data_IF_091151175994
#
_entry.id   IF_091151175994
#
_cell.length_a   1.000
_cell.length_b   1.000
_cell.length_c   1.000
_cell.angle_alpha   90.00
_cell.angle_beta   90.00
_cell.angle_gamma   90.00
#
_symmetry.space_group_name_H-M   'P 1'
#
loop_
_entity.id
_entity.type
_entity.pdbx_description
1 polymer ?
#
# COMPACT_ATOMS: atom_id res chain seq x y z
N UNK A 1 -26.97 -7.82 -4.16
CA UNK A 1 -25.75 -8.28 -4.45
C UNK A 1 -25.74 -9.48 -4.82
N UNK A 2 -25.19 -10.16 -5.79
CA UNK A 2 -25.06 -11.77 -6.05
C UNK A 2 -23.61 -12.23 -5.41
N UNK A 3 -23.51 -13.45 -5.06
CA UNK A 3 -22.82 -14.05 -4.29
C UNK A 3 -20.88 -14.19 -5.31
N UNK A 4 -21.28 -14.23 -6.39
CA UNK A 4 -20.21 -13.89 -6.83
C UNK A 4 -19.46 -12.64 -6.81
N UNK A 5 -20.60 -11.73 -6.66
CA UNK A 5 -20.27 -10.18 -6.67
C UNK A 5 -19.10 -10.11 -5.32
N UNK A 6 -19.78 -10.41 -4.49
CA UNK A 6 -19.95 -10.22 -3.23
C UNK A 6 -18.06 -10.96 -2.42
N UNK A 7 -18.13 -12.53 -3.72
CA UNK A 7 -16.55 -12.82 -3.27
C UNK A 7 -15.90 -11.79 -4.08
N UNK A 8 -15.76 -11.83 -5.28
CA UNK A 8 -15.06 -10.96 -5.94
C UNK A 8 -14.66 -9.56 -5.62
N UNK A 9 -15.46 -8.89 -4.80
CA UNK A 9 -15.13 -7.87 -4.03
C UNK A 9 -13.95 -7.94 -2.39
N UNK A 10 -14.70 -8.97 -1.89
CA UNK A 10 -13.97 -9.50 -0.76
C UNK A 10 -12.29 -9.72 -1.42
N UNK A 11 -12.11 -10.75 -2.13
CA UNK A 11 -10.83 -11.07 -2.68
C UNK A 11 -9.81 -10.27 -3.52
N UNK A 12 -10.71 -9.21 -3.70
CA UNK A 12 -10.36 -7.74 -4.26
C UNK A 12 -9.46 -7.05 -2.87
N UNK A 13 -10.29 -6.87 -1.59
CA UNK A 13 -9.61 -6.77 -0.80
C UNK A 13 -8.28 -7.60 -0.24
N UNK A 14 -8.75 -8.80 -0.30
CA UNK A 14 -7.64 -10.04 0.22
C UNK A 14 -6.12 -9.75 -0.50
N UNK A 15 -6.68 -9.51 -1.87
CA UNK A 15 -5.10 -9.24 -2.84
C UNK A 15 -4.61 -8.15 -2.70
N UNK A 16 -5.15 -7.20 -2.30
CA UNK A 16 -4.60 -6.13 -1.99
C UNK A 16 -4.16 -5.67 -0.54
N UNK A 17 -4.95 -6.17 0.26
CA UNK A 17 -4.53 -5.95 1.81
C UNK A 17 -5.40 -5.14 2.58
N UNK A 18 -5.90 -4.22 1.84
CA UNK A 18 -6.52 -2.94 2.33
C UNK A 18 -6.80 -2.06 0.92
N UNK A 19 -7.74 -0.91 1.21
CA UNK A 19 -8.47 0.29 0.77
C UNK A 19 -8.61 1.20 1.25
N UNK A 20 -8.17 2.12 0.80
CA UNK A 20 -8.95 3.52 1.20
C UNK A 20 -10.20 3.53 1.33
N UNK A 21 -11.33 4.46 2.08
CA UNK A 21 -12.44 4.21 1.88
C UNK A 21 -13.04 4.46 0.94
N UNK A 22 -13.13 6.07 0.77
CA UNK A 22 -13.20 6.64 -0.60
C UNK A 22 -13.18 5.71 -1.79
N UNK A 23 -11.69 5.56 -2.00
CA UNK A 23 -11.29 4.85 -3.01
C UNK A 23 -12.11 3.62 -3.78
N UNK A 24 -12.69 2.89 -2.21
CA UNK A 24 -13.60 1.87 -2.28
C UNK A 24 -14.97 1.77 -2.48
N UNK A 25 -15.36 3.20 -2.09
CA UNK A 25 -16.92 3.41 -2.13
C UNK A 25 -16.96 4.36 -4.11
N UNK A 26 -15.84 4.36 -4.52
CA UNK A 26 -15.75 4.74 -5.84
C UNK A 26 -15.68 3.73 -6.72
N UNK A 27 -15.00 2.44 -6.09
CA UNK A 27 -14.80 1.31 -7.15
C UNK A 27 -16.49 0.53 -7.49
N UNK A 28 -16.32 0.21 -6.10
CA UNK A 28 -18.20 -0.25 -5.86
C UNK A 28 -19.36 0.00 -5.15
N UNK A 29 -19.11 1.30 -4.76
CA UNK A 29 -20.39 1.62 -4.29
C UNK A 29 -20.36 1.66 -2.98
N UNK A 30 -21.63 2.94 -2.51
CA UNK A 30 -21.15 2.58 -1.07
C UNK A 30 -22.90 1.50 -0.48
N UNK A 31 -23.55 1.03 -1.59
CA UNK A 31 -24.80 -0.16 -1.54
C UNK A 31 -23.60 -1.18 -0.84
N UNK A 32 -22.04 -1.87 -1.59
CA UNK A 32 -21.53 -2.74 -1.31
C UNK A 32 -21.08 -2.87 0.23
N UNK A 33 -20.39 -1.64 0.55
CA UNK A 33 -19.72 -1.74 1.47
C UNK A 33 -20.79 -1.59 2.52
N UNK A 34 -21.91 -1.08 2.75
CA UNK A 34 -23.01 -1.11 3.80
C UNK A 34 -23.41 -2.81 3.37
N UNK A 35 -23.52 -3.52 2.58
CA UNK A 35 -23.29 -5.03 2.74
C UNK A 35 -22.36 -5.63 3.44
N UNK A 36 -21.50 -5.69 3.07
CA UNK A 36 -19.86 -6.24 3.80
C UNK A 36 -19.63 -6.14 5.40
N UNK A 37 -20.29 -4.89 5.17
CA UNK A 37 -20.45 -4.43 6.94
C UNK A 37 -21.38 -5.02 7.97
N UNK A 38 -22.17 -4.94 7.11
CA UNK A 38 -23.48 -5.55 8.00
C UNK A 38 -22.87 -6.72 7.86
N UNK A 39 -22.35 -7.83 7.01
CA UNK A 39 -22.20 -9.38 7.32
C UNK A 39 -20.84 -9.22 8.29
N UNK A 40 -20.04 -8.29 8.71
CA UNK A 40 -19.10 -8.05 9.62
C UNK A 40 -17.74 -8.52 8.59
N UNK A 41 -17.56 -8.79 7.44
CA UNK A 41 -16.36 -9.17 6.98
C UNK A 41 -15.03 -7.98 6.81
N UNK A 42 -15.94 -7.08 7.47
CA UNK A 42 -14.51 -5.86 7.02
C UNK A 42 -14.52 -4.79 8.12
N UNK A 43 -13.38 -4.24 8.36
CA UNK A 43 -13.37 -3.10 9.58
C UNK A 43 -12.67 -2.19 9.26
N UNK A 44 -12.86 -1.31 9.59
CA UNK A 44 -12.32 0.33 9.07
C UNK A 44 -11.08 0.62 10.55
N UNK A 45 -10.14 0.95 10.06
CA UNK A 45 -9.13 1.75 10.86
C UNK A 45 -8.81 3.52 10.35
N UNK A 46 -8.77 4.41 11.07
CA UNK A 46 -7.82 5.60 10.95
C UNK A 46 -6.68 5.18 10.71
N UNK A 47 -5.90 5.95 9.82
CA UNK A 47 -5.05 6.46 9.71
C UNK A 47 -4.68 7.38 9.54
N UNK A 48 -2.97 7.97 9.34
CA UNK A 48 -2.49 9.19 8.96
C UNK A 48 -3.03 9.90 7.64
N UNK A 49 -3.26 8.53 6.59
CA UNK A 49 -3.60 9.28 5.10
C UNK A 49 -5.24 8.98 4.94
N UNK A 50 -6.12 8.70 5.94
CA UNK A 50 -7.30 8.45 5.82
C UNK A 50 -7.44 7.47 6.51
N UNK A 51 -9.47 6.91 6.19
CA UNK A 51 -9.29 5.68 6.44
C UNK A 51 -9.37 4.29 5.86
N UNK A 52 -8.75 3.60 6.20
CA UNK A 52 -8.30 2.45 5.47
C UNK A 52 -9.59 1.12 5.96
N UNK A 53 -10.21 0.20 4.88
CA UNK A 53 -10.74 -0.41 5.11
C UNK A 53 -10.34 -1.75 4.64
N UNK A 54 -10.58 -2.64 5.47
CA UNK A 54 -9.51 -4.00 5.28
C UNK A 54 -10.31 -5.13 5.83
N UNK A 55 -10.19 -6.76 5.37
CA UNK A 55 -11.22 -7.22 5.78
C UNK A 55 -10.62 -8.09 7.50
N UNK A 56 -11.59 -8.77 8.22
CA UNK A 56 -11.79 -8.98 9.26
C UNK A 56 -11.53 -10.12 9.31
N UNK A 57 -11.19 -10.74 10.33
CA UNK A 57 -11.28 -12.46 10.37
C UNK A 57 -12.16 -13.57 9.83
N UNK A 58 -13.63 -13.14 9.80
CA UNK A 58 -14.79 -13.70 9.12
C UNK A 58 -14.61 -13.34 7.35
N UNK A 59 -14.01 -11.97 7.12
CA UNK A 59 -13.94 -11.48 5.89
C UNK A 59 -12.87 -12.60 5.12
N UNK A 60 -11.58 -13.02 5.82
CA UNK A 60 -10.56 -13.82 5.19
C UNK A 60 -11.11 -15.17 5.00
N UNK A 61 -11.92 -15.07 5.88
CA UNK A 61 -12.31 -16.99 6.16
C UNK A 61 -13.41 -16.95 4.85
N UNK A 62 -14.33 -16.06 4.64
CA UNK A 62 -15.00 -16.37 3.29
C UNK A 62 -14.11 -16.35 2.23
N UNK A 63 -13.06 -15.88 1.65
CA UNK A 63 -12.15 -15.86 0.86
C UNK A 63 -11.39 -16.82 0.86
N UNK A 64 -11.32 -17.80 1.60
CA UNK A 64 -10.39 -19.17 1.78
C UNK A 64 -8.95 -18.65 2.59
N UNK A 65 -9.20 -17.60 2.91
CA UNK A 65 -7.56 -17.01 3.74
C UNK A 65 -7.84 -17.47 5.28
N UNK A 66 -6.84 -18.41 5.32
CA UNK A 66 -6.22 -19.53 6.71
C UNK A 66 -5.27 -18.19 7.76
N UNK A 67 -4.40 -17.58 6.96
CA UNK A 67 -3.61 -16.79 7.95
C UNK A 67 -4.36 -15.13 8.92
N UNK A 68 -5.11 -15.66 10.24
CA UNK A 68 -6.33 -14.96 10.56
C UNK A 68 -5.42 -13.74 11.32
N UNK A 69 -4.09 -13.07 10.53
CA UNK A 69 -3.42 -12.00 11.74
C UNK A 69 -4.18 -10.72 11.36
N UNK A 70 -4.41 -9.48 12.58
CA UNK A 70 -4.36 -8.53 12.57
C UNK A 70 -3.26 -7.29 11.70
N UNK A 71 -3.44 -6.76 10.73
CA UNK A 71 -2.96 -5.70 9.66
C UNK A 71 -2.60 -4.85 10.94
N UNK A 72 -1.30 -4.74 11.10
CA UNK A 72 -0.91 -3.03 11.66
C UNK A 72 -1.14 -1.47 10.50
N UNK A 73 -1.72 -1.21 11.16
CA UNK A 73 -1.83 0.59 10.59
C UNK A 73 -0.59 0.80 9.53
N UNK A 74 0.76 0.52 9.87
CA UNK A 74 1.85 0.88 8.67
C UNK A 74 1.99 -0.50 7.25
N UNK A 75 1.42 -1.55 7.74
CA UNK A 75 1.24 -2.68 6.96
C UNK A 75 0.40 -2.43 6.00
N UNK A 76 -1.03 -1.80 6.24
CA UNK A 76 -2.19 -0.96 5.75
C UNK A 76 -2.17 -0.04 4.83
N UNK A 77 -1.23 0.92 5.34
CA UNK A 77 -0.59 2.09 4.56
C UNK A 77 -0.06 1.77 3.14
N UNK A 78 0.94 1.27 3.23
CA UNK A 78 2.12 0.46 2.21
C UNK A 78 1.36 -0.47 1.25
N UNK A 79 0.81 -1.19 1.95
CA UNK A 79 -0.17 -1.95 0.93
C UNK A 79 -0.97 -0.80 0.10
N UNK A 80 -2.00 0.19 0.51
CA UNK A 80 -2.73 1.45 -0.23
C UNK A 80 -1.39 2.41 -0.95
N UNK A 81 -0.43 2.01 -0.61
CA UNK A 81 0.82 2.91 -1.46
C UNK A 81 0.74 2.12 -2.95
N UNK A 82 1.06 0.85 -2.42
CA UNK A 82 1.10 -0.03 -3.54
C UNK A 82 -0.11 0.00 -4.58
N UNK A 83 -1.30 -0.24 -4.02
CA UNK A 83 -2.17 -0.19 -5.00
C UNK A 83 -2.70 1.34 -5.85
N UNK A 84 -2.31 2.14 -5.00
CA UNK A 84 -2.36 3.35 -5.48
C UNK A 84 -0.83 3.69 -6.87
N UNK A 85 0.22 2.92 -6.53
CA UNK A 85 1.25 3.16 -7.47
C UNK A 85 1.66 2.25 -8.65
N UNK A 86 0.07 1.11 -8.09
CA UNK A 86 0.06 0.21 -9.31
C UNK A 86 -0.90 0.90 -10.53
N UNK A 87 -2.26 1.85 -9.77
CA UNK A 87 -3.23 2.54 -10.42
C UNK A 87 -2.60 3.69 -11.37
N UNK A 88 -1.17 4.03 -10.66
CA UNK A 88 -0.74 5.23 -11.74
C UNK A 88 0.24 4.63 -12.93
N UNK A 89 0.64 3.69 -12.48
CA UNK A 89 1.13 2.68 -13.69
C UNK A 89 0.00 1.87 -14.70
N UNK A 90 -1.45 1.23 -14.32
CA UNK A 90 -2.29 1.29 -15.19
C UNK A 90 -2.25 2.56 -16.08
N UNK A 91 -2.73 3.65 -15.50
CA UNK A 91 -2.97 4.63 -16.69
C UNK A 91 -1.81 4.93 -17.45
N UNK A 92 -0.38 5.03 -17.20
CA UNK A 92 0.43 4.88 -18.66
C UNK A 92 0.69 3.42 -19.14
N UNK A 93 -0.48 2.15 -19.24
CA UNK A 93 -0.33 1.46 -20.19
C UNK A 93 0.46 0.10 -19.33
N UNK A 94 0.50 -0.16 -18.22
CA UNK A 94 0.79 -1.33 -17.63
C UNK A 94 -0.31 -2.35 -17.30
N UNK A 95 0.11 -3.74 -17.29
CA UNK A 95 -1.16 -4.53 -17.25
C UNK A 95 -0.81 -5.73 -16.55
N UNK A 96 -2.11 -6.56 -16.43
CA UNK A 96 -1.79 -7.77 -15.34
C UNK A 96 -1.34 -7.68 -13.92
N UNK A 97 -1.45 -6.56 -13.13
CA UNK A 97 -1.40 -6.60 -12.04
C UNK A 97 -1.38 -7.91 -11.02
N UNK A 98 -0.78 -8.45 -10.55
CA UNK A 98 0.11 -9.68 -9.42
C UNK A 98 -0.32 -9.26 -8.32
N UNK A 99 -0.59 -8.66 -7.22
CA UNK A 99 -0.22 -7.99 -5.96
C UNK A 99 0.60 -9.04 -5.22
N UNK A 100 1.08 -9.10 -3.75
CA UNK A 100 1.61 -9.58 -2.72
C UNK A 100 2.74 -10.85 -3.39
N UNK A 101 3.53 -10.99 -4.87
CA UNK A 101 4.07 -11.53 -5.23
C UNK A 101 5.78 -12.10 -4.78
N UNK A 102 5.96 -11.17 -4.12
CA UNK A 102 7.14 -10.45 -3.37
C UNK A 102 7.06 -10.65 -2.06
N UNK A 103 6.40 -10.47 -0.79
CA UNK A 103 5.60 -10.94 0.59
C UNK A 103 4.91 -9.18 0.19
N UNK A 104 4.79 -8.76 1.47
CA UNK A 104 4.02 -7.51 1.69
C UNK A 104 3.92 -6.39 1.35
N UNK A 105 3.23 -5.74 0.29
CA UNK A 105 3.60 -4.53 -0.17
C UNK A 105 4.55 -3.83 -1.59
N UNK A 106 4.30 -5.32 -1.82
CA UNK A 106 4.89 -5.66 -3.56
C UNK A 106 4.16 -5.72 -4.20
N UNK A 107 4.71 -5.38 -5.69
CA UNK A 107 3.31 -5.85 -7.22
C UNK A 107 4.25 -6.43 -8.24
N UNK A 108 3.75 -7.43 -9.04
CA UNK A 108 4.27 -7.59 -10.21
C UNK A 108 3.56 -7.14 -11.34
N UNK A 109 3.78 -6.55 -12.57
CA UNK A 109 3.18 -5.68 -13.63
C UNK A 109 3.80 -6.28 -15.13
N UNK A 110 3.12 -6.43 -16.03
CA UNK A 110 3.64 -5.97 -17.33
C UNK A 110 3.80 -5.01 -18.24
N UNK A 111 4.77 -4.27 -18.50
CA UNK A 111 4.79 -3.32 -19.22
C UNK A 111 4.53 -3.12 -20.28
N UNK A 112 4.63 -2.25 -21.39
CA UNK A 112 3.93 -2.08 -22.72
C UNK A 112 4.95 -2.94 -23.72
N UNK A 113 5.86 -3.15 -23.43
CA UNK A 113 6.71 -4.20 -24.07
C UNK A 113 6.25 -5.92 -23.90
N UNK A 114 5.86 -6.06 -22.90
CA UNK A 114 5.29 -7.56 -22.64
C UNK A 114 6.49 -7.57 -21.59
N UNK A 115 7.18 -6.80 -21.01
CA UNK A 115 7.99 -7.46 -19.94
C UNK A 115 7.41 -7.47 -18.55
N UNK A 116 8.29 -8.23 -17.08
CA UNK A 116 7.72 -7.91 -16.05
C UNK A 116 8.85 -6.90 -15.48
N UNK A 117 7.37 -6.47 -14.51
CA UNK A 117 8.25 -5.44 -13.88
C UNK A 117 7.69 -5.52 -12.24
N UNK A 118 8.82 -5.02 -11.42
CA UNK A 118 8.34 -5.09 -9.99
C UNK A 118 7.49 -3.74 -9.70
N UNK A 119 6.68 -3.59 -8.27
CA UNK A 119 6.45 -2.20 -7.79
C UNK A 119 6.37 -2.52 -6.25
N UNK A 120 7.28 -1.83 -6.27
CA UNK A 120 7.72 -1.74 -4.54
C UNK A 120 6.54 -0.17 -3.99
N UNK A 121 6.05 -0.03 -2.98
CA UNK A 121 5.69 1.01 -2.56
C UNK A 121 5.82 1.63 -1.01
N UNK A 122 6.34 2.31 -0.59
CA UNK A 122 6.50 2.64 1.22
C UNK A 122 5.42 4.15 1.19
N UNK A 123 4.32 4.40 2.20
CA UNK A 123 4.17 6.06 2.48
C UNK A 123 4.54 6.58 3.44
N UNK A 124 5.53 5.99 3.86
CA UNK A 124 6.44 7.25 5.13
C UNK A 124 7.68 6.95 4.95
N UNK A 125 8.17 5.97 5.15
CA UNK A 125 10.20 5.80 4.50
C UNK A 125 10.48 4.78 3.52
N UNK A 126 11.34 5.32 3.22
CA UNK A 126 12.19 4.15 2.08
C UNK A 126 13.87 4.61 2.38
N UNK A 127 14.39 3.98 2.95
CA UNK A 127 16.00 4.28 2.78
C UNK A 127 16.45 3.74 1.83
N UNK A 128 17.74 4.38 1.11
CA UNK A 128 18.54 4.50 0.17
C UNK A 128 19.21 2.79 0.53
N UNK A 129 19.82 2.16 1.76
CA UNK A 129 19.95 0.95 1.92
C UNK A 129 18.84 -0.17 2.02
N UNK A 130 17.72 -0.03 1.98
CA UNK A 130 16.80 -0.63 1.78
C UNK A 130 16.38 -1.24 0.53
N UNK A 131 16.43 0.16 -0.21
CA UNK A 131 15.93 0.18 -1.37
C UNK A 131 17.11 -1.05 -2.43
N UNK A 132 18.38 -0.63 -2.02
CA UNK A 132 19.64 -1.12 -2.56
C UNK A 132 19.79 -3.09 -2.11
N UNK A 133 19.48 -3.40 -1.26
CA UNK A 133 18.95 -4.56 -0.57
C UNK A 133 17.95 -5.28 -1.89
N UNK A 134 16.66 -4.59 -1.80
CA UNK A 134 15.56 -5.03 -2.52
C UNK A 134 15.70 -5.17 -3.71
N UNK A 135 16.31 -4.00 -4.46
CA UNK A 135 17.31 -4.44 -6.02
C UNK A 135 18.22 -5.14 -5.80
N UNK A 136 19.28 -5.53 -5.47
CA UNK A 136 20.34 -6.62 -5.18
C UNK A 136 19.46 -7.99 -5.06
N UNK A 137 18.50 -8.07 -3.97
CA UNK A 137 17.60 -9.52 -3.74
C UNK A 137 16.67 -10.10 -5.54
N UNK A 138 16.18 -8.87 -6.12
CA UNK A 138 15.60 -9.21 -7.05
C UNK A 138 16.24 -9.40 -8.42
N UNK A 139 17.35 -8.30 -8.50
CA UNK A 139 18.30 -8.65 -10.06
C UNK A 139 19.35 -9.69 -9.76
N UNK A 140 20.17 -9.57 -8.06
CA UNK A 140 20.89 -10.46 -8.47
C UNK A 140 20.87 -11.69 -7.79
N UNK A 141 19.77 -11.92 -7.73
CA UNK A 141 19.25 -13.12 -7.07
C UNK A 141 18.11 -13.95 -7.60
N UNK A 142 16.89 -13.99 -6.99
CA UNK A 142 15.95 -14.88 -7.26
C UNK A 142 14.98 -14.25 -8.66
N UNK A 143 14.66 -13.32 -9.29
CA UNK A 143 13.95 -12.75 -10.23
C UNK A 143 14.79 -12.39 -11.56
N UNK A 144 15.37 -12.97 -12.36
CA UNK A 144 15.99 -13.03 -13.89
C UNK A 144 15.14 -12.34 -14.50
N UNK A 145 13.71 -12.66 -14.34
CA UNK A 145 13.20 -12.19 -15.70
C UNK A 145 12.05 -10.77 -15.31
N UNK A 146 12.55 -10.54 -14.29
CA UNK A 146 12.46 -8.80 -13.99
C UNK A 146 13.36 -7.74 -15.07
N UNK A 147 12.53 -7.14 -15.82
CA UNK A 147 13.27 -6.12 -16.28
C UNK A 147 13.68 -4.79 -15.58
N UNK A 148 12.50 -4.06 -14.88
CA UNK A 148 12.40 -3.21 -14.16
C UNK A 148 11.98 -3.38 -12.85
N UNK A 149 13.02 -2.84 -11.83
CA UNK A 149 11.58 -2.07 -10.44
C UNK A 149 11.55 -1.05 -10.45
N UNK A 150 10.63 -1.19 -9.65
CA UNK A 150 9.83 0.83 -9.65
C UNK A 150 9.79 0.73 -8.11
N UNK A 151 10.04 1.78 -7.62
CA UNK A 151 9.79 2.38 -6.22
C UNK A 151 9.51 3.40 -6.02
N UNK A 152 8.01 3.23 -5.53
CA UNK A 152 7.29 4.16 -5.02
C UNK A 152 7.35 4.72 -3.86
N UNK A 153 8.32 6.25 -3.37
CA UNK A 153 8.19 6.58 -1.91
C UNK A 153 7.85 8.28 -1.61
N UNK A 154 7.62 8.42 -0.90
CA UNK A 154 8.21 10.01 -0.24
C UNK A 154 9.16 10.53 -0.56
N UNK A 155 9.25 11.98 -1.52
CA UNK A 155 9.88 12.54 -1.63
C UNK A 155 11.08 12.06 -2.40
N UNK A 156 10.72 11.37 -3.41
CA UNK A 156 12.21 10.55 -4.50
C UNK A 156 13.36 11.48 -4.96
N UNK A 157 12.74 12.67 -5.14
CA UNK A 157 14.26 13.61 -5.56
C UNK A 157 15.18 13.28 -5.00
N UNK A 158 15.08 12.37 -3.40
CA UNK A 158 16.38 12.39 -2.26
C UNK A 158 17.37 11.14 -3.09
N UNK A 159 16.68 10.41 -4.47
CA UNK A 159 17.31 9.07 -3.94
C UNK A 159 17.94 9.20 -5.88
N UNK A 160 18.07 10.16 -6.23
CA UNK A 160 18.73 10.19 -7.85
C UNK A 160 19.74 9.61 -8.48
N UNK A 161 20.68 9.58 -7.06
CA UNK A 161 22.20 8.95 -7.58
C UNK A 161 21.97 7.23 -7.20
N UNK A 162 20.97 6.34 -7.06
CA UNK A 162 20.20 5.25 -6.46
C UNK A 162 20.22 3.93 -7.98
N UNK A 163 20.27 4.96 -9.27
CA UNK A 163 19.51 4.39 -10.48
C UNK A 163 21.28 4.11 -11.69
N UNK A 164 22.26 3.54 -10.88
CA UNK A 164 23.34 3.23 -11.57
C UNK A 164 23.53 2.75 -11.90
N UNK A 165 23.03 1.23 -10.96
CA UNK A 165 23.65 -0.06 -10.86
C UNK A 165 22.58 -1.05 -11.42
N UNK A 166 21.19 -0.83 -11.29
CA UNK A 166 19.81 -1.75 -11.54
C UNK A 166 18.90 -1.11 -12.32
N UNK A 167 18.66 -1.63 -12.94
CA UNK A 167 17.36 -1.46 -13.69
C UNK A 167 15.91 -0.89 -12.70
N UNK A 168 16.16 0.70 -12.29
CA UNK A 168 15.37 1.24 -10.73
C UNK A 168 14.99 2.46 -11.00
N UNK A 169 13.88 2.57 -11.12
CA UNK A 169 13.03 3.94 -11.54
C UNK A 169 12.07 4.14 -9.43
N UNK A 170 12.44 5.12 -9.54
CA UNK A 170 12.26 5.73 -8.39
C UNK A 170 10.75 7.18 -8.37
N UNK A 171 10.03 6.74 -8.13
CA UNK A 171 9.16 7.99 -8.31
C UNK A 171 8.43 8.58 -7.00
N UNK A 172 7.70 9.39 -6.91
CA UNK A 172 6.87 10.07 -5.67
C UNK A 172 5.69 9.43 -5.95
N UNK A 173 4.85 8.72 -4.51
CA UNK A 173 3.70 7.82 -4.34
C UNK A 173 2.76 9.22 -3.99
N UNK A 174 1.79 8.61 -4.76
CA UNK A 174 0.47 9.86 -4.52
C UNK A 174 -0.21 9.52 -3.63
N UNK A 175 0.25 10.04 -2.04
CA UNK A 175 -0.44 9.78 -1.13
C UNK A 175 -0.68 10.77 -0.58
N UNK A 176 -1.73 11.19 0.04
CA UNK A 176 -2.26 12.37 0.47
C UNK A 176 -1.28 12.83 1.87
N UNK A 177 -1.46 14.21 2.15
CA UNK A 177 -0.80 14.76 3.09
C UNK A 177 -1.29 13.91 4.57
N UNK A 178 -0.37 13.77 5.44
CA UNK A 178 -0.53 13.16 6.55
C UNK A 178 -1.31 13.97 7.63
N UNK A 179 -3.06 13.56 7.91
CA UNK A 179 -3.23 14.21 8.58
C UNK A 179 -2.73 14.68 9.77
N UNK A 180 -2.61 16.07 10.37
CA UNK A 180 -1.94 16.44 11.30
C UNK A 180 -2.94 16.21 12.18
N UNK A 181 -1.81 14.93 13.25
CA UNK A 181 -2.72 14.75 14.30
C UNK A 181 -1.94 15.73 15.23
N UNK A 182 -3.07 16.46 15.52
CA UNK A 182 -2.71 17.45 16.43
C UNK A 182 -2.63 17.04 17.90
N UNK A 183 -1.20 16.20 18.18
CA UNK A 183 -0.91 15.99 19.23
C UNK A 183 -0.30 17.20 19.96
N UNK A 184 -0.97 17.71 21.07
CA UNK A 184 -0.85 19.13 21.55
C UNK A 184 1.12 18.64 21.80
N UNK A 185 1.88 18.94 21.86
CA UNK A 185 3.37 18.88 22.18
C UNK A 185 3.15 19.06 23.33
N UNK A 186 3.43 18.48 24.49
CA UNK A 186 3.49 18.91 25.99
C UNK A 186 4.66 19.38 26.10
N UNK A 187 5.23 20.13 25.41
CA UNK A 187 6.68 20.57 25.89
C UNK A 187 6.78 21.95 25.93
N UNK A 188 5.37 22.98 25.88
CA UNK A 188 5.21 24.11 26.38
C UNK A 188 4.62 24.42 27.72
N UNK A 189 4.28 23.27 28.80
CA UNK A 189 4.39 24.07 30.15
C UNK A 189 4.98 23.84 31.01
N UNK A 190 6.05 23.25 30.88
CA UNK A 190 7.61 23.50 31.67
C UNK A 190 8.37 24.27 31.65
N UNK A 191 8.43 25.28 30.45
CA UNK A 191 9.38 27.05 30.58
C UNK A 191 8.34 27.80 31.82
N UNK A 192 7.15 27.37 31.72
CA UNK A 192 6.51 28.73 32.76
C UNK A 192 6.76 28.42 34.05
N UNK A 193 6.92 27.19 34.73
CA UNK A 193 6.90 26.95 35.82
C UNK A 193 8.23 26.85 36.74
N UNK A 194 9.60 27.46 35.80
CA UNK A 194 11.24 27.48 36.59
C UNK A 194 11.15 28.84 36.02
N UNK A 195 10.01 29.84 35.68
CA UNK A 195 10.64 31.37 35.48
C UNK A 195 9.37 31.73 36.81
N UNK A 196 8.48 31.28 37.66
CA UNK A 196 7.82 31.61 38.62
C UNK A 196 8.29 31.16 39.68
N UNK A 197 9.19 30.43 40.03
CA UNK A 197 9.92 29.81 41.02
C UNK A 197 11.13 30.41 41.88
#
# INVERSE_FOLDING_TARGET
>A
MQDAELHATLQNLADWGGCELNDFKTTFGESHLNVIKRRHYVEQIDTPYGKILYLTREGRLAVGLTNLYHPTVQALVNNVAVRRAVATLKAEGYTDPKPRVYGNAHAQMTDPDGKLVCVSARATSFNSHSIRLLAGRLFDGTRPELSRLFVFVPKAKRFRTLQNRYPLEIREVDMPQPLQAKVPTASKSRKKAEADA
#
